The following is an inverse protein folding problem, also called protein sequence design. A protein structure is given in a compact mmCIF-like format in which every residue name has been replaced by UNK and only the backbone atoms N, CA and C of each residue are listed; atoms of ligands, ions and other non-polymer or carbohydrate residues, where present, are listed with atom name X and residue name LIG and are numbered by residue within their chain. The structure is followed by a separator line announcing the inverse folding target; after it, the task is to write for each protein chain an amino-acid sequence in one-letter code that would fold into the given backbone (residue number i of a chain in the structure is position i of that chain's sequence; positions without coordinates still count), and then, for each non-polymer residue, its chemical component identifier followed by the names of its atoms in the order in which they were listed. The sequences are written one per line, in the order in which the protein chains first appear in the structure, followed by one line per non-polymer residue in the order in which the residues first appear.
data_IF_997207474375
#
_entry.id   IF_997207474375
#
_cell.length_a   1.000
_cell.length_b   1.000
_cell.length_c   1.000
_cell.angle_alpha   90.00
_cell.angle_beta   90.00
_cell.angle_gamma   90.00
#
_symmetry.space_group_name_H-M   'P 1'
#
loop_
_entity.id
_entity.type
_entity.pdbx_description
1 polymer ?
#
# COMPACT_ATOMS: atom_id res chain seq x y z
N UNK A 1 -14.81 -2.71 6.51
CA UNK A 1 -14.96 -4.07 6.43
C UNK A 1 -16.69 -4.29 6.46
N UNK A 2 -17.22 -5.91 6.40
CA UNK A 2 -18.50 -5.66 5.80
C UNK A 2 -19.00 -6.32 7.44
N UNK A 3 -20.55 -6.73 7.34
CA UNK A 3 -21.48 -6.67 8.05
C UNK A 3 -20.94 -8.08 9.03
N UNK A 4 -20.54 -9.13 8.25
CA UNK A 4 -19.69 -10.01 8.87
C UNK A 4 -18.26 -10.24 9.76
N UNK A 5 -17.98 -8.99 9.57
CA UNK A 5 -16.75 -8.62 10.39
C UNK A 5 -15.27 -8.33 9.64
N UNK A 6 -15.48 -9.28 8.11
CA UNK A 6 -14.27 -9.09 7.46
C UNK A 6 -13.85 -8.21 6.67
N UNK A 7 -12.91 -8.14 6.65
CA UNK A 7 -11.59 -6.55 6.42
C UNK A 7 -11.85 -6.91 4.74
N UNK A 8 -11.99 -5.88 3.66
CA UNK A 8 -12.72 -5.66 2.74
C UNK A 8 -11.48 -5.23 2.02
N UNK A 9 -10.77 -5.89 0.48
CA UNK A 9 -10.08 -5.57 -0.12
C UNK A 9 -10.04 -4.84 -1.30
N UNK A 10 -9.05 -4.28 -2.21
CA UNK A 10 -9.40 -4.62 -3.31
C UNK A 10 -9.92 -5.81 -4.48
N UNK A 11 -9.41 -6.85 -3.86
CA UNK A 11 -9.16 -8.29 -4.53
C UNK A 11 -10.85 -8.55 -4.30
N UNK A 12 -11.84 -8.07 -3.38
CA UNK A 12 -12.96 -8.29 -2.96
C UNK A 12 -13.78 -7.41 -3.49
N UNK A 13 -13.35 -6.11 -3.71
CA UNK A 13 -14.22 -4.96 -4.30
C UNK A 13 -12.98 -4.02 -4.93
N UNK A 14 -12.72 -4.65 -6.33
CA UNK A 14 -12.04 -3.69 -7.07
C UNK A 14 -12.32 -2.14 -7.29
N UNK A 15 -13.60 -1.84 -7.41
CA UNK A 15 -14.03 -0.42 -7.19
C UNK A 15 -13.50 0.46 -6.05
N UNK A 16 -13.11 0.17 -5.05
CA UNK A 16 -12.62 0.97 -4.01
C UNK A 16 -10.99 1.44 -4.40
N UNK A 17 -10.43 0.94 -5.40
CA UNK A 17 -9.02 1.41 -6.14
C UNK A 17 -9.16 2.85 -6.67
N UNK A 18 -10.67 3.23 -7.09
CA UNK A 18 -11.27 4.43 -7.70
C UNK A 18 -11.59 5.54 -6.71
N UNK A 19 -11.92 5.23 -5.47
CA UNK A 19 -11.66 6.14 -4.08
C UNK A 19 -10.40 6.47 -3.87
N UNK A 20 -10.08 7.91 -4.11
CA UNK A 20 -9.34 8.33 -3.38
C UNK A 20 -8.92 8.88 -1.67
N UNK A 21 -7.55 8.38 -0.91
CA UNK A 21 -8.15 8.71 0.35
C UNK A 21 -7.06 9.85 0.61
N UNK A 22 -7.37 10.85 0.82
CA UNK A 22 -6.72 12.46 1.11
C UNK A 22 -6.90 13.17 2.64
N UNK A 23 -6.05 13.97 3.29
CA UNK A 23 -6.54 14.30 4.42
C UNK A 23 -6.48 16.12 3.62
N UNK A 24 -8.10 16.71 4.24
CA UNK A 24 -8.55 18.38 4.04
C UNK A 24 -8.45 18.57 5.72
N UNK A 25 -7.25 19.59 6.09
CA UNK A 25 -7.06 20.09 7.05
C UNK A 25 -6.86 18.92 8.12
N UNK A 26 -6.13 17.98 8.26
CA UNK A 26 -5.83 17.15 9.00
C UNK A 26 -7.14 16.08 9.07
N UNK A 27 -8.35 16.29 8.27
CA UNK A 27 -9.61 15.35 8.60
C UNK A 27 -9.64 14.69 7.02
N UNK A 28 -10.44 12.92 7.62
CA UNK A 28 -10.05 12.32 6.20
C UNK A 28 -10.76 12.66 5.17
N UNK A 29 -10.62 12.50 3.96
CA UNK A 29 -11.53 13.22 2.63
C UNK A 29 -11.51 11.88 1.79
N UNK A 30 -12.57 11.71 1.38
CA UNK A 30 -12.55 10.38 0.23
C UNK A 30 -13.23 11.16 -1.11
N UNK A 31 -12.64 10.98 -2.20
CA UNK A 31 -12.84 11.84 -3.38
C UNK A 31 -13.47 10.24 -4.36
N UNK A 32 -14.87 10.17 -4.64
CA UNK A 32 -15.09 9.25 -5.34
C UNK A 32 -15.31 9.83 -7.05
N UNK A 33 -15.07 8.75 -8.00
CA UNK A 33 -14.69 9.09 -9.39
C UNK A 33 -16.05 9.96 -9.62
N UNK A 34 -17.29 10.01 -9.28
CA UNK A 34 -18.27 11.04 -9.59
C UNK A 34 -18.28 12.22 -9.48
N UNK A 35 -17.30 12.63 -8.99
CA UNK A 35 -16.61 14.04 -8.30
C UNK A 35 -16.78 14.16 -7.09
N UNK A 36 -18.24 13.63 -6.05
CA UNK A 36 -18.38 13.32 -4.85
C UNK A 36 -16.88 13.58 -3.61
N UNK A 37 -16.93 14.35 -3.25
CA UNK A 37 -15.93 14.55 -1.86
C UNK A 37 -17.06 14.11 -0.62
N UNK A 38 -16.27 13.19 0.37
CA UNK A 38 -16.66 13.13 1.49
C UNK A 38 -15.93 13.46 2.73
N UNK A 39 -15.86 14.47 3.66
CA UNK A 39 -15.16 14.81 4.85
C UNK A 39 -15.39 15.01 6.05
N UNK A 40 -14.89 14.87 6.62
CA UNK A 40 -15.22 14.74 8.19
C UNK A 40 -14.71 14.54 9.16
N UNK A 41 -15.24 14.54 10.58
CA UNK A 41 -13.44 14.65 11.62
C UNK A 41 -14.28 13.04 12.18
N UNK A 42 -13.19 12.27 12.85
CA UNK A 42 -12.96 10.87 13.07
C UNK A 42 -13.48 10.85 14.59
N UNK A 43 -14.68 10.55 14.51
CA UNK A 43 -15.25 9.66 16.09
C UNK A 43 -14.90 8.09 16.07
N UNK A 44 -14.22 7.49 17.00
CA UNK A 44 -13.88 6.12 17.33
C UNK A 44 -15.01 5.84 18.39
N UNK A 45 -15.83 4.73 17.70
CA UNK A 45 -16.79 3.93 17.64
C UNK A 45 -16.25 2.58 18.36
N UNK A 46 -17.03 2.03 18.60
CA UNK A 46 -16.65 0.57 19.69
C UNK A 46 -15.59 -0.35 18.68
N UNK A 47 -14.71 -0.87 19.60
CA UNK A 47 -13.41 -2.02 19.24
C UNK A 47 -14.04 -3.19 18.59
N UNK A 48 -13.55 -3.46 17.67
CA UNK A 48 -13.40 -5.01 16.74
C UNK A 48 -12.51 -5.65 16.80
N UNK A 49 -12.50 -6.62 16.42
CA UNK A 49 -11.77 -7.69 15.87
C UNK A 49 -12.04 -8.04 14.42
N UNK A 50 -11.12 -8.13 13.84
CA UNK A 50 -11.03 -8.39 12.25
C UNK A 50 -10.07 -9.49 12.22
N UNK A 51 -10.00 -10.03 10.50
CA UNK A 51 -8.90 -10.95 10.06
C UNK A 51 -8.35 -10.10 9.40
N UNK A 52 -7.05 -10.49 9.10
CA UNK A 52 -6.29 -10.06 8.06
C UNK A 52 -5.38 -11.17 7.57
N UNK A 53 -5.43 -11.77 6.17
CA UNK A 53 -4.59 -13.49 6.10
C UNK A 53 -4.65 -14.30 7.36
N UNK A 54 -5.81 -14.54 8.11
CA UNK A 54 -6.17 -15.53 9.08
C UNK A 54 -5.15 -15.02 10.27
N UNK A 55 -4.38 -13.72 10.17
CA UNK A 55 -4.29 -13.13 11.58
C UNK A 55 -5.21 -11.85 12.28
N UNK A 56 -5.37 -12.27 13.91
CA UNK A 56 -6.63 -11.39 14.24
C UNK A 56 -5.58 -9.56 14.58
N UNK A 57 -7.04 -8.34 13.62
CA UNK A 57 -6.23 -7.31 13.77
C UNK A 57 -7.26 -6.42 14.62
N UNK A 58 -6.49 -5.76 15.46
CA UNK A 58 -7.87 -5.04 16.56
C UNK A 58 -7.90 -3.71 16.59
N UNK A 59 -9.09 -3.39 16.28
CA UNK A 59 -9.43 -2.20 15.90
C UNK A 59 -10.52 -1.50 16.48
N UNK A 60 -10.93 -0.24 15.94
CA UNK A 60 -12.22 0.41 16.20
C UNK A 60 -13.06 1.09 14.79
N UNK A 61 -14.34 0.61 15.12
CA UNK A 61 -15.27 1.32 14.15
C UNK A 61 -14.71 2.89 13.80
N UNK A 62 -14.82 3.13 12.76
CA UNK A 62 -14.84 5.23 12.79
C UNK A 62 -16.33 5.72 12.52
N UNK A 63 -17.05 5.88 13.03
CA UNK A 63 -17.89 6.48 12.74
C UNK A 63 -17.80 8.08 12.12
N UNK A 64 -18.73 8.42 11.13
CA UNK A 64 -18.51 9.10 10.63
C UNK A 64 -19.37 9.24 9.32
N UNK A 65 -19.29 10.02 8.09
CA UNK A 65 -19.83 9.95 6.74
C UNK A 65 -19.29 9.22 6.00
N UNK A 66 -18.35 8.52 5.90
CA UNK A 66 -17.43 7.44 4.92
C UNK A 66 -18.78 6.13 4.92
N UNK A 67 -18.64 5.82 6.24
CA UNK A 67 -19.46 4.39 5.82
C UNK A 67 -20.44 3.88 5.15
N UNK A 68 -21.69 4.96 5.52
CA UNK A 68 -22.68 5.30 4.14
C UNK A 68 -22.06 5.51 2.45
N UNK A 69 -20.96 6.55 2.21
CA UNK A 69 -20.57 6.96 1.32
C UNK A 69 -20.00 6.09 0.41
N UNK A 70 -19.24 5.01 1.30
CA UNK A 70 -18.70 3.59 0.67
C UNK A 70 -19.58 2.54 0.58
N UNK A 71 -20.40 2.69 1.38
CA UNK A 71 -21.72 1.73 1.52
C UNK A 71 -22.37 1.83 -0.08
N UNK A 72 -23.00 3.03 0.19
CA UNK A 72 -23.61 3.49 -1.43
C UNK A 72 -22.84 3.30 -3.00
N UNK A 73 -21.65 3.43 -2.58
CA UNK A 73 -20.56 3.60 -3.99
C UNK A 73 -20.33 1.84 -4.32
N UNK A 74 -20.33 0.89 -3.15
CA UNK A 74 -20.04 -0.19 -3.39
C UNK A 74 -21.39 -1.00 -3.59
N UNK A 75 -22.14 -1.14 -3.04
CA UNK A 75 -23.78 -1.25 -3.89
C UNK A 75 -24.43 -2.28 -2.72
N UNK A 76 -23.48 -2.32 -1.21
CA UNK A 76 -24.03 -3.20 0.00
C UNK A 76 -22.99 -2.71 1.30
N UNK A 77 -23.48 -2.89 2.20
CA UNK A 77 -22.72 -2.65 3.88
C UNK A 77 -21.83 -2.82 4.00
N UNK A 78 -20.81 -1.37 3.61
CA UNK A 78 -19.23 -1.60 4.23
C UNK A 78 -19.09 -0.46 5.76
N UNK A 79 -18.10 -0.91 6.79
CA UNK A 79 -17.92 0.27 8.17
C UNK A 79 -16.45 0.64 7.40
N UNK A 80 -16.23 1.87 8.08
CA UNK A 80 -14.66 2.33 7.82
C UNK A 80 -14.54 1.55 9.48
N UNK A 81 -13.06 0.86 9.51
CA UNK A 81 -12.28 0.42 10.65
C UNK A 81 -10.94 1.26 10.90
N UNK A 82 -10.44 1.45 12.06
CA UNK A 82 -9.26 1.90 12.34
C UNK A 82 -8.19 1.09 13.30
N UNK A 83 -6.94 1.05 13.43
CA UNK A 83 -6.27 -0.03 14.39
C UNK A 83 -6.39 0.49 15.28
N UNK A 84 -6.23 -0.45 15.90
CA UNK A 84 -6.85 0.25 17.62
C UNK A 84 -4.84 1.03 18.49
N UNK A 85 -4.07 0.63 17.68
CA UNK A 85 -3.12 1.76 17.88
C UNK A 85 -2.51 2.72 17.04
N UNK A 86 -2.62 3.99 17.24
CA UNK A 86 -1.96 4.31 16.07
C UNK A 86 -0.83 4.48 15.28
N UNK A 87 -0.59 4.46 13.98
CA UNK A 87 0.55 3.99 13.07
C UNK A 87 0.81 2.86 12.91
N UNK A 88 -0.34 1.74 13.83
CA UNK A 88 -0.12 0.32 13.07
C UNK A 88 -1.07 0.41 11.97
N UNK A 89 -0.13 -0.69 11.16
CA UNK A 89 -0.63 -1.21 9.91
C UNK A 89 -1.46 -2.41 10.11
N UNK A 90 -2.51 -2.62 9.10
CA UNK A 90 -3.36 -3.44 9.14
C UNK A 90 -2.89 -5.00 9.12
N UNK A 91 -1.49 -5.05 7.88
CA UNK A 91 -0.71 -5.90 7.61
C UNK A 91 0.41 -6.49 8.50
N UNK A 92 1.12 -5.50 8.98
CA UNK A 92 2.35 -5.64 9.45
C UNK A 92 2.57 -5.50 11.00
N UNK A 93 1.26 -5.09 11.31
CA UNK A 93 1.18 -4.03 12.82
C UNK A 93 1.98 -2.69 13.26
N UNK A 94 3.03 -2.51 13.67
CA UNK A 94 3.91 -1.75 14.25
C UNK A 94 5.24 -1.69 13.42
N UNK A 95 5.66 -2.80 12.54
CA UNK A 95 6.32 -2.93 11.86
C UNK A 95 6.52 -2.52 10.34
N UNK A 96 5.32 -1.68 9.81
CA UNK A 96 4.68 -1.07 8.36
C UNK A 96 4.72 -0.19 8.52
N UNK A 97 6.15 0.53 8.76
CA UNK A 97 6.57 1.66 8.83
C UNK A 97 6.10 2.27 7.67
N UNK A 98 6.92 1.95 6.20
CA UNK A 98 7.33 2.54 5.07
C UNK A 98 7.12 0.92 4.36
N UNK A 99 7.10 1.35 2.77
CA UNK A 99 7.88 0.58 1.96
C UNK A 99 7.65 1.22 0.49
N UNK A 100 9.04 0.98 -0.36
CA UNK A 100 9.71 1.71 -0.83
C UNK A 100 10.13 0.51 -2.26
N UNK A 101 9.86 1.57 -3.27
CA UNK A 101 10.18 0.49 -4.39
C UNK A 101 11.02 1.75 -5.91
N UNK A 102 11.74 1.34 -6.30
CA UNK A 102 12.60 2.10 -7.63
C UNK A 102 11.72 2.43 -8.57
N UNK A 103 11.84 3.87 -9.58
CA UNK A 103 11.36 3.36 -10.94
C UNK A 103 11.90 2.45 -11.58
N UNK A 104 13.41 2.27 -11.56
CA UNK A 104 14.05 1.32 -12.66
C UNK A 104 13.42 -0.49 -11.98
N UNK A 105 12.91 -0.75 -11.07
CA UNK A 105 12.24 -1.31 -11.14
C UNK A 105 10.92 -1.84 -11.67
N UNK A 106 10.01 -0.42 -11.65
CA UNK A 106 8.65 -0.61 -12.72
C UNK A 106 9.21 -0.85 -13.68
N UNK A 107 10.76 0.46 -14.76
CA UNK A 107 10.78 0.04 -16.08
C UNK A 107 11.32 -1.53 -16.07
N UNK A 108 11.70 -2.38 -15.22
CA UNK A 108 12.20 -3.71 -15.41
C UNK A 108 10.80 -4.79 -15.54
N UNK A 109 9.86 -4.22 -14.51
CA UNK A 109 8.82 -4.91 -14.63
C UNK A 109 7.77 -4.86 -16.06
N UNK A 110 8.53 -3.68 -16.78
CA UNK A 110 7.26 -2.97 -18.08
C UNK A 110 8.15 -3.84 -18.64
N UNK A 111 9.42 -3.86 -19.04
CA UNK A 111 10.14 -4.74 -20.21
C UNK A 111 10.18 -6.23 -20.09
N UNK A 112 9.87 -6.83 -18.90
CA UNK A 112 9.83 -8.41 -18.83
C UNK A 112 7.99 -8.61 -19.45
N UNK A 113 7.03 -7.16 -19.43
CA UNK A 113 5.72 -7.28 -19.29
C UNK A 113 5.66 -7.41 -20.99
N UNK A 114 6.73 -6.29 -21.39
CA UNK A 114 6.88 -6.41 -22.83
C UNK A 114 5.68 -5.04 -23.55
N UNK A 115 5.46 -4.31 -22.23
CA UNK A 115 4.32 -3.27 -22.58
C UNK A 115 5.30 -2.04 -23.28
N UNK A 116 4.57 -1.02 -23.75
CA UNK A 116 5.26 0.10 -24.67
C UNK A 116 5.05 0.92 -23.60
N UNK A 117 4.42 1.22 -22.26
CA UNK A 117 3.87 2.25 -21.59
C UNK A 117 4.97 2.11 -20.28
N UNK A 118 4.51 3.13 -19.54
CA UNK A 118 5.07 3.16 -18.22
C UNK A 118 4.06 2.43 -17.20
N UNK A 119 4.53 1.68 -16.57
CA UNK A 119 3.84 0.63 -15.04
C UNK A 119 3.52 1.86 -14.26
N UNK A 120 1.96 1.71 -13.80
CA UNK A 120 1.71 2.95 -12.60
C UNK A 120 2.11 1.95 -11.85
N UNK A 121 3.08 2.91 -10.98
CA UNK A 121 3.52 2.31 -9.53
C UNK A 121 2.55 2.41 -8.47
N UNK A 122 1.53 3.21 -8.31
CA UNK A 122 0.27 3.56 -7.71
C UNK A 122 -0.51 1.97 -7.33
N UNK A 123 -0.01 1.02 -8.38
CA UNK A 123 -0.73 -0.73 -8.59
C UNK A 123 -0.07 -1.09 -7.04
N UNK A 124 1.02 -1.29 -6.54
CA UNK A 124 1.72 -1.51 -5.83
C UNK A 124 1.84 -0.86 -4.09
N UNK A 125 1.09 0.07 -4.55
CA UNK A 125 0.49 0.96 -3.12
C UNK A 125 1.83 0.89 -2.07
N UNK A 126 3.16 1.54 -2.40
CA UNK A 126 4.49 1.87 -1.88
C UNK A 126 4.05 3.29 -1.41
N UNK A 127 4.82 3.13 -0.28
CA UNK A 127 5.11 4.80 0.33
C UNK A 127 5.98 5.50 -0.17
N UNK A 128 6.81 5.05 -0.75
CA UNK A 128 7.83 6.07 -1.40
C UNK A 128 8.77 5.28 -2.22
N UNK A 129 8.37 6.12 -3.54
CA UNK A 129 8.90 5.96 -4.96
C UNK A 129 10.39 6.35 -4.86
N UNK A 130 11.30 5.63 -5.41
CA UNK A 130 12.98 5.97 -5.25
C UNK A 130 13.44 6.17 -6.93
N UNK A 131 13.72 7.16 -7.21
CA UNK A 131 14.32 7.54 -8.42
C UNK A 131 15.71 7.74 -9.01
N UNK A 132 16.63 7.35 -10.36
CA UNK A 132 17.69 7.68 -10.29
C UNK A 132 18.76 6.39 -9.14
N UNK A 133 17.59 5.39 -9.28
CA UNK A 133 19.15 3.88 -9.35
C UNK A 133 18.56 2.62 -9.85
N UNK A 134 19.65 1.59 -9.86
CA UNK A 134 19.17 0.35 -11.03
C UNK A 134 18.10 -0.63 -10.29
N UNK A 135 17.58 -1.21 -11.38
CA UNK A 135 15.90 -1.75 -11.34
C UNK A 135 16.73 -2.99 -9.86
N UNK A 136 16.02 -3.02 -8.87
CA UNK A 136 15.74 -3.58 -7.84
C UNK A 136 17.03 -3.21 -6.84
N UNK A 137 17.34 -2.64 -6.85
CA UNK A 137 18.64 -1.74 -5.72
C UNK A 137 18.36 -2.12 -4.47
N UNK A 138 16.99 -1.26 -4.26
CA UNK A 138 16.45 -1.53 -2.88
C UNK A 138 15.87 -2.93 -1.90
N UNK A 139 16.40 -4.09 -2.93
CA UNK A 139 16.50 -5.51 -2.25
C UNK A 139 18.27 -5.69 -1.68
N UNK A 140 18.99 -4.97 -2.03
CA UNK A 140 20.02 -5.10 -1.99
C UNK A 140 20.54 -3.93 -0.30
N UNK A 141 19.56 -3.73 -0.24
CA UNK A 141 19.59 -2.90 1.56
C UNK A 141 18.78 -3.39 2.28
N UNK A 142 18.56 -4.97 2.17
CA UNK A 142 17.94 -5.38 3.32
C UNK A 142 18.57 -6.00 4.29
N UNK A 143 18.77 -5.14 5.18
CA UNK A 143 19.14 -5.76 6.69
C UNK A 143 20.14 -4.25 6.92
N UNK A 144 20.07 -3.29 5.92
CA UNK A 144 20.37 -2.20 6.68
C UNK A 144 19.83 -0.97 6.64
N UNK A 145 19.78 0.28 6.87
CA UNK A 145 19.52 1.33 7.25
C UNK A 145 19.80 2.49 5.88
N UNK A 146 18.58 2.94 5.91
CA UNK A 146 18.40 3.84 4.56
C UNK A 146 17.80 5.33 5.21
N UNK A 147 18.46 6.18 4.98
CA UNK A 147 18.19 8.06 5.49
C UNK A 147 16.99 8.34 3.89
N UNK A 148 16.17 8.52 4.47
CA UNK A 148 14.91 9.12 3.63
C UNK A 148 14.41 10.53 3.79
N UNK A 149 15.39 11.39 3.17
CA UNK A 149 15.12 12.76 3.83
C UNK A 149 15.28 12.95 4.92
N UNK A 150 14.37 13.69 6.10
CA UNK A 150 14.47 13.35 7.63
C UNK A 150 14.19 12.34 8.62
N UNK A 151 13.77 11.20 7.64
CA UNK A 151 13.40 10.00 8.49
C UNK A 151 14.96 8.86 8.12
N UNK A 152 14.57 7.80 8.88
CA UNK A 152 15.49 6.82 9.15
C UNK A 152 14.92 5.20 9.22
N UNK A 153 15.10 4.43 7.64
CA UNK A 153 13.88 3.47 8.06
C UNK A 153 15.31 2.28 8.13
N UNK A 154 14.52 1.49 8.39
CA UNK A 154 15.56 0.02 8.61
C UNK A 154 14.88 -1.03 7.70
N UNK A 155 15.78 -1.24 6.30
CA UNK A 155 14.82 -1.85 5.24
C UNK A 155 15.00 -3.43 5.90
N UNK A 156 13.92 -4.43 5.70
CA UNK A 156 13.75 -5.72 6.54
C UNK A 156 13.53 -6.60 5.69
N UNK A 157 12.29 -6.66 4.45
CA UNK A 157 12.33 -7.79 3.77
C UNK A 157 11.95 -7.17 2.38
N UNK A 158 11.89 -8.09 1.50
CA UNK A 158 10.68 -7.54 0.07
C UNK A 158 9.31 -7.59 0.08
N UNK A 159 8.49 -7.26 -0.49
CA UNK A 159 7.35 -7.28 -0.36
C UNK A 159 6.31 -7.99 -1.37
N UNK A 160 6.21 -9.70 -1.23
CA UNK A 160 5.49 -10.75 -1.83
C UNK A 160 4.15 -9.95 -2.26
N UNK A 161 3.60 -10.16 -3.86
CA UNK A 161 2.52 -9.34 -4.25
C UNK A 161 1.39 -10.50 -4.83
N UNK A 162 0.56 -10.00 -4.77
CA UNK A 162 -1.28 -10.41 -4.90
C UNK A 162 -1.67 -10.05 -6.12
N UNK A 163 -2.56 -11.25 -6.93
CA UNK A 163 -3.47 -10.46 -8.18
C UNK A 163 -4.14 -8.93 -8.01
N UNK A 164 -4.22 -8.29 -6.63
CA UNK A 164 -4.39 -6.69 -6.77
C UNK A 164 -3.38 -5.57 -7.59
N UNK A 165 -2.23 -6.25 -8.01
CA UNK A 165 -1.40 -5.58 -8.75
C UNK A 165 -1.79 -5.78 -10.23
N UNK A 166 -2.64 -6.71 -10.34
CA UNK A 166 -3.11 -6.78 -11.63
C UNK A 166 -4.27 -5.64 -11.94
N UNK A 167 -4.68 -4.96 -10.78
CA UNK A 167 -5.86 -4.03 -11.16
C UNK A 167 -4.87 -2.83 -11.94
N UNK A 168 -5.84 -2.20 -12.69
CA UNK A 168 -5.52 -0.46 -13.07
C UNK A 168 -6.29 0.39 -11.77
N UNK A 169 -5.12 1.04 -11.30
CA UNK A 169 -5.40 1.76 -10.15
C UNK A 169 -6.35 2.87 -10.37
N UNK A 170 -6.88 3.29 -11.17
CA UNK A 170 -8.04 4.46 -11.07
C UNK A 170 -9.00 3.44 -11.33
N UNK A 171 -9.07 2.41 -12.88
CA UNK A 171 -10.33 1.93 -13.26
C UNK A 171 -10.88 0.47 -12.31
N UNK A 172 -10.07 0.10 -11.56
CA UNK A 172 -10.39 -1.16 -10.65
C UNK A 172 -10.15 -2.39 -11.31
N UNK A 173 -9.48 -2.49 -12.81
CA UNK A 173 -10.35 -3.29 -13.89
C UNK A 173 -8.88 -4.06 -14.12
N UNK A 174 -8.98 -5.49 -14.51
CA UNK A 174 -7.61 -6.04 -14.45
C UNK A 174 -6.90 -5.80 -16.05
N UNK A 175 -5.67 -4.90 -16.63
CA UNK A 175 -5.05 -4.97 -17.51
C UNK A 175 -3.20 -5.37 -17.34
N UNK A 176 -3.12 -6.09 -16.75
CA UNK A 176 -1.54 -6.18 -16.40
C UNK A 176 -1.16 -7.32 -16.07
N UNK A 177 -1.04 -8.26 -16.45
CA UNK A 177 -0.58 -9.42 -15.72
C UNK A 177 1.24 -9.63 -15.29
N UNK A 178 0.84 -8.52 -13.76
CA UNK A 178 2.08 -8.44 -13.13
C UNK A 178 2.39 -9.99 -12.18
N UNK A 179 1.61 -10.41 -11.33
CA UNK A 179 2.28 -11.56 -10.52
C UNK A 179 3.02 -12.79 -11.94
N UNK A 180 2.20 -13.07 -12.61
CA UNK A 180 2.77 -13.58 -13.94
C UNK A 180 4.40 -13.13 -14.65
N UNK A 181 4.64 -11.98 -14.83
CA UNK A 181 5.29 -11.38 -14.99
C UNK A 181 6.26 -11.42 -13.91
N UNK A 182 6.45 -11.01 -12.70
CA UNK A 182 7.32 -11.19 -11.83
C UNK A 182 7.70 -12.87 -11.14
N UNK A 183 6.81 -13.45 -11.36
CA UNK A 183 7.45 -15.35 -11.53
C UNK A 183 8.30 -15.36 -12.47
N UNK A 184 7.52 -14.78 -13.82
CA UNK A 184 8.77 -15.20 -14.85
C UNK A 184 9.95 -14.80 -14.67
N UNK A 185 10.32 -13.30 -14.32
CA UNK A 185 11.91 -12.69 -14.55
C UNK A 185 12.60 -12.70 -13.17
N UNK A 186 11.80 -13.24 -11.99
CA UNK A 186 12.27 -12.91 -10.57
C UNK A 186 11.78 -14.31 -9.49
N UNK A 187 11.84 -15.79 -10.72
CA UNK A 187 10.98 -16.51 -9.55
C UNK A 187 12.12 -16.90 -8.77
N UNK A 188 13.37 -16.64 -9.21
CA UNK A 188 14.81 -17.65 -8.53
C UNK A 188 15.24 -16.48 -7.34
N UNK A 189 14.75 -15.39 -7.02
CA UNK A 189 14.76 -14.85 -5.39
C UNK A 189 14.58 -15.27 -5.15
N UNK A 190 14.96 -15.69 -3.52
CA UNK A 190 14.77 -16.35 -2.39
C UNK A 190 14.16 -15.77 -1.83
N UNK A 191 12.98 -15.64 -1.55
CA UNK A 191 12.30 -14.79 -0.24
C UNK A 191 11.60 -15.31 0.77
N UNK A 192 10.91 -14.95 1.47
CA UNK A 192 9.89 -15.49 2.53
C UNK A 192 8.31 -15.36 1.72
N UNK A 193 8.07 -14.02 1.19
CA UNK A 193 6.66 -14.30 0.36
C UNK A 193 6.97 -14.10 -1.08
N UNK A 194 5.96 -14.70 -1.74
CA UNK A 194 6.05 -14.89 -2.89
C UNK A 194 5.72 -13.80 -3.73
N UNK A 195 6.76 -13.58 -5.16
CA UNK A 195 5.91 -12.72 -6.22
C UNK A 195 6.93 -11.43 -5.64
N UNK A 196 8.38 -11.47 -5.50
CA UNK A 196 8.96 -10.26 -4.63
C UNK A 196 9.05 -9.13 -5.43
N UNK A 197 8.76 -8.05 -4.95
CA UNK A 197 8.61 -6.39 -5.70
C UNK A 197 8.55 -5.52 -4.93
N UNK A 198 9.71 -4.99 -4.68
CA UNK A 198 10.37 -4.08 -3.64
C UNK A 198 9.96 -4.10 -2.57
N UNK A 199 10.55 -3.50 -1.27
CA UNK A 199 10.90 -3.63 0.02
C UNK A 199 9.96 -2.91 1.53
N UNK A 200 9.63 -3.70 2.48
CA UNK A 200 9.05 -3.15 3.09
C UNK A 200 10.14 -2.59 4.51
N UNK A 201 9.88 -1.47 5.38
CA UNK A 201 10.75 -0.98 6.15
C UNK A 201 9.95 -0.10 7.58
N UNK A 202 10.60 -0.84 8.48
CA UNK A 202 10.31 -0.34 9.70
C UNK A 202 10.46 1.39 9.91
N UNK A 203 10.28 2.45 10.60
CA UNK A 203 10.66 3.35 10.71
C UNK A 203 11.46 3.46 12.19
N UNK A 204 12.19 3.78 11.96
CA UNK A 204 13.92 3.74 13.42
C UNK A 204 13.42 4.90 13.61
N UNK A 205 13.77 6.22 12.61
CA UNK A 205 13.97 7.73 13.24
C UNK A 205 12.71 7.82 12.72
N UNK A 206 11.66 8.88 12.95
CA UNK A 206 11.03 9.40 12.50
C UNK A 206 11.31 11.10 11.97
N UNK A 207 10.81 11.22 10.94
CA UNK A 207 11.21 12.43 10.57
C UNK A 207 9.94 13.11 8.96
N UNK A 208 10.23 14.56 8.37
CA UNK A 208 9.94 14.54 7.35
C UNK A 208 10.30 14.06 6.47
N UNK A 209 9.23 13.75 5.38
CA UNK A 209 10.26 13.34 3.93
C UNK A 209 9.00 13.87 3.05
N UNK A 210 9.51 14.34 1.74
CA UNK A 210 8.90 14.78 0.64
C UNK A 210 9.42 14.61 -0.64
N UNK A 211 9.04 14.93 -1.62
CA UNK A 211 9.11 14.36 -2.95
C UNK A 211 10.47 15.27 -3.48
N UNK A 212 11.89 15.23 -3.98
CA UNK A 212 12.60 15.30 -4.35
C UNK A 212 13.98 15.24 -2.96
N UNK A 213 13.38 14.57 -2.05
CA UNK A 213 14.28 14.93 -0.80
C UNK A 213 14.97 13.16 -1.58
N UNK A 214 16.68 13.10 -1.05
CA UNK A 214 17.90 12.22 -1.44
C UNK A 214 17.02 11.06 0.01
N UNK A 215 17.37 9.87 -1.26
CA UNK A 215 17.49 8.45 -0.43
C UNK A 215 18.99 8.21 -0.35
N UNK A 216 19.51 7.32 0.78
CA UNK A 216 21.02 7.40 1.32
C UNK A 216 21.00 6.00 2.07
N UNK A 217 21.02 5.38 1.44
CA UNK A 217 21.52 3.86 2.01
C UNK A 217 22.87 3.97 2.75
N UNK A 218 22.79 3.41 3.71
CA UNK A 218 24.06 3.14 4.68
C UNK A 218 25.33 2.46 3.69
N UNK A 219 26.28 3.26 4.08
CA UNK A 219 28.02 3.03 3.22
C UNK A 219 28.08 1.76 4.18
N UNK A 220 27.95 0.51 3.43
CA UNK A 220 28.90 -0.41 3.84
C UNK A 220 30.23 -0.98 4.22
#
# INVERSE_FOLDING_TARGET
MDDEGALLNAKRVPSLLAVRAELDDGRPLLRFPDGSDVVGDVELGPRIVTSFFGRPVEGRLVDGPWSDALSAYVGRPVRLARTEREGDGVDRGRLAGATLVSTGSLDALRDAAGESGSVDGRRFRMTIGIDGVDPHAEDDWIGDRVRVGGATVAVRETVGRCAVTTLDPERGVRDLDTPGTIAAYRGDVPTREPLPFGVWCEVVEPGRVAVGDPVEPAQR
#
